data_IF_523202461114
#
_entry.id   IF_523202461114
#
_cell.length_a   1.000
_cell.length_b   1.000
_cell.length_c   1.000
_cell.angle_alpha   90.00
_cell.angle_beta   90.00
_cell.angle_gamma   90.00
#
_symmetry.space_group_name_H-M   'P 1'
#
loop_
_entity.id
_entity.type
_entity.pdbx_description
1 polymer ?
#
# COMPACT_ATOMS: atom_id res chain seq x y z
N UNK A 1 -5.38 2.93 -13.55
CA UNK A 1 -4.93 2.73 -12.33
C UNK A 1 -5.47 3.53 -11.44
N UNK A 2 -6.03 3.42 -10.46
CA UNK A 2 -6.58 4.38 -9.15
C UNK A 2 -5.61 5.43 -8.78
N UNK A 3 -5.60 5.91 -9.16
CA UNK A 3 -5.16 7.37 -9.17
C UNK A 3 -5.68 8.17 -7.55
N UNK A 4 -6.47 7.50 -6.85
CA UNK A 4 -6.89 7.86 -5.37
C UNK A 4 -5.57 8.95 -4.45
N UNK A 5 -6.01 10.14 -4.36
CA UNK A 5 -5.34 10.86 -3.41
C UNK A 5 -5.62 10.95 -1.83
N UNK A 6 -6.51 9.77 -1.48
CA UNK A 6 -6.95 9.99 -0.22
C UNK A 6 -6.43 8.82 0.27
N UNK A 7 -5.79 9.12 2.04
CA UNK A 7 -5.83 8.45 3.21
C UNK A 7 -5.26 6.77 2.30
N UNK A 8 -3.99 6.35 2.92
CA UNK A 8 -3.53 5.01 2.81
C UNK A 8 -3.59 4.11 3.97
N UNK A 9 -4.06 3.65 4.19
CA UNK A 9 -4.03 2.61 5.25
C UNK A 9 -2.96 1.30 4.76
N UNK A 10 -1.86 1.27 5.50
CA UNK A 10 -1.19 0.27 5.03
C UNK A 10 -1.10 -1.01 6.20
N UNK A 11 -1.26 -2.41 6.15
CA UNK A 11 -1.40 -3.23 6.34
C UNK A 11 -0.82 -4.94 6.46
N UNK A 12 -0.34 -5.52 6.85
CA UNK A 12 -0.16 -7.06 6.83
C UNK A 12 1.37 -7.71 7.39
N UNK A 13 1.89 -8.69 6.95
CA UNK A 13 3.15 -8.65 6.91
C UNK A 13 4.15 -8.09 6.58
N UNK A 14 3.69 -7.79 5.21
CA UNK A 14 4.59 -7.43 4.53
C UNK A 14 5.11 -5.64 4.91
N UNK A 15 4.40 -5.12 5.55
CA UNK A 15 4.73 -3.76 6.42
C UNK A 15 5.17 -3.82 7.63
N UNK A 16 5.42 -5.13 8.01
CA UNK A 16 5.98 -5.17 9.46
C UNK A 16 7.11 -4.66 9.84
N UNK A 17 7.39 -3.60 10.70
CA UNK A 17 8.44 -2.37 10.79
C UNK A 17 8.25 -1.85 10.13
N UNK A 18 6.80 -1.31 9.40
CA UNK A 18 6.91 0.01 8.69
C UNK A 18 7.20 0.37 7.49
N UNK A 19 8.68 -0.48 7.12
CA UNK A 19 9.34 0.13 5.67
C UNK A 19 8.91 0.31 4.49
N UNK A 20 7.19 -0.25 4.15
CA UNK A 20 7.18 -0.58 3.46
C UNK A 20 5.98 0.42 2.95
N UNK A 21 5.23 1.09 4.27
CA UNK A 21 4.33 2.07 4.24
C UNK A 21 5.33 3.58 4.06
N UNK A 22 6.86 3.51 4.82
CA UNK A 22 7.67 4.61 4.41
C UNK A 22 8.00 5.04 3.53
N UNK A 23 8.43 3.70 2.44
CA UNK A 23 8.81 3.69 1.06
C UNK A 23 7.55 4.51 0.43
N UNK A 24 6.40 4.13 0.45
CA UNK A 24 5.42 4.32 -0.32
C UNK A 24 5.11 6.21 -0.17
N UNK A 25 5.40 6.44 1.06
CA UNK A 25 5.18 8.08 1.55
C UNK A 25 5.86 8.78 0.82
N UNK A 26 7.30 7.90 0.66
CA UNK A 26 8.31 9.32 0.21
C UNK A 26 8.41 8.96 -1.28
N UNK A 27 7.80 8.18 -1.93
CA UNK A 27 7.47 8.14 -3.43
C UNK A 27 6.18 8.62 -3.95
N UNK A 28 5.00 9.05 -3.03
CA UNK A 28 3.97 9.12 -3.28
C UNK A 28 3.55 10.80 -1.96
N UNK A 29 4.82 12.07 -2.39
CA UNK A 29 4.60 13.12 -1.62
C UNK A 29 3.37 14.06 -2.09
N UNK A 30 2.46 14.28 -0.73
CA UNK A 30 1.47 15.10 -0.45
C UNK A 30 0.22 13.86 -0.04
N UNK A 31 0.39 12.96 -0.55
CA UNK A 31 -0.88 11.80 0.16
C UNK A 31 -0.10 11.23 1.39
N UNK A 32 -1.30 11.19 2.60
CA UNK A 32 -1.42 10.86 3.68
C UNK A 32 -1.57 9.04 3.43
N UNK A 33 0.11 9.07 4.51
CA UNK A 33 0.13 7.31 5.14
C UNK A 33 0.11 6.91 6.33
N UNK A 34 -1.11 5.49 6.92
CA UNK A 34 -1.19 5.46 7.57
C UNK A 34 -0.89 4.06 8.40
N UNK A 35 -0.25 3.52 8.92
CA UNK A 35 -0.15 1.57 9.67
C UNK A 35 -1.22 1.35 10.65
N UNK A 36 -1.55 0.26 10.04
CA UNK A 36 -2.58 -0.45 10.58
C UNK A 36 -1.66 -0.99 11.69
N UNK A 37 -3.02 -0.64 12.86
CA UNK A 37 -2.55 -1.24 14.31
C UNK A 37 -2.25 -2.36 14.81
N UNK A 38 -2.67 -3.39 13.90
CA UNK A 38 -2.85 -4.87 13.66
C UNK A 38 -2.02 -5.02 12.54
N UNK A 39 -1.34 -6.38 12.64
CA UNK A 39 -0.92 -6.89 11.41
C UNK A 39 -1.50 -7.68 10.52
N UNK A 40 -3.29 -7.82 10.87
CA UNK A 40 -4.52 -8.32 10.49
C UNK A 40 -5.47 -7.76 10.41
N UNK A 41 -6.28 -6.65 9.59
CA UNK A 41 -6.78 -5.79 9.48
C UNK A 41 -7.86 -6.54 8.60
N UNK A 42 -7.85 -7.90 8.40
CA UNK A 42 -9.26 -8.76 7.75
C UNK A 42 -9.67 -9.32 8.89
N UNK A 43 -8.62 -10.07 9.90
CA UNK A 43 -9.68 -10.34 11.06
C UNK A 43 -9.85 -9.39 11.68
N UNK A 44 -9.58 -7.96 11.98
CA UNK A 44 -9.56 -7.06 12.55
C UNK A 44 -11.49 -6.99 12.32
N UNK A 45 -11.30 -6.25 10.83
CA UNK A 45 -12.31 -6.22 10.38
C UNK A 45 -13.71 -7.36 10.31
N UNK A 46 -13.40 -8.63 10.17
CA UNK A 46 -14.37 -9.76 9.91
C UNK A 46 -14.71 -10.02 11.68
N UNK A 47 -13.83 -9.67 12.99
CA UNK A 47 -14.36 -9.45 14.07
C UNK A 47 -15.24 -8.22 14.34
N UNK A 48 -15.34 -6.56 13.90
CA UNK A 48 -15.90 -5.75 13.70
C UNK A 48 -17.62 -5.95 13.52
N UNK A 49 -17.80 -6.74 12.07
CA UNK A 49 -19.19 -7.26 11.47
C UNK A 49 -19.24 -7.88 12.44
N UNK A 50 -18.66 -9.16 13.35
CA UNK A 50 -19.42 -9.99 13.79
C UNK A 50 -20.11 -9.46 15.51
N UNK A 51 -19.06 -8.39 16.18
CA UNK A 51 -19.74 -7.29 16.91
C UNK A 51 -20.50 -6.87 16.26
N UNK A 52 -20.65 -5.67 15.64
CA UNK A 52 -21.76 -4.97 15.37
C UNK A 52 -22.96 -6.16 14.85
N UNK A 53 -23.01 -7.14 14.64
CA UNK A 53 -24.36 -7.70 14.11
C UNK A 53 -24.68 -8.11 15.63
N UNK A 54 -24.41 -8.10 16.62
CA UNK A 54 -24.90 -8.26 18.22
C UNK A 54 -25.33 -7.01 18.66
N UNK A 55 -24.96 -5.74 18.44
CA UNK A 55 -25.19 -4.55 18.40
C UNK A 55 -24.19 -3.57 19.49
N UNK A 56 -22.67 -4.83 19.23
CA UNK A 56 -22.14 -4.25 19.91
C UNK A 56 -20.89 -3.34 19.13
N UNK A 57 -19.39 -2.50 19.46
CA UNK A 57 -19.02 -1.88 18.88
C UNK A 57 -17.74 -2.80 19.03
N UNK A 58 -16.86 -2.82 18.19
CA UNK A 58 -15.48 -3.54 18.12
C UNK A 58 -14.46 -2.37 18.35
N UNK A 59 -13.99 -2.54 19.60
CA UNK A 59 -12.28 -1.65 19.83
C UNK A 59 -11.14 -1.80 19.57
N UNK A 60 -11.55 -1.55 17.95
CA UNK A 60 -10.31 -1.77 17.24
C UNK A 60 -9.13 -0.34 17.60
N UNK A 61 -7.81 -1.12 17.86
CA UNK A 61 -6.74 0.10 17.89
C UNK A 61 -6.76 1.35 16.58
N UNK A 62 -6.58 2.37 16.69
CA UNK A 62 -6.48 3.32 15.74
C UNK A 62 -4.81 3.10 14.55
N UNK A 63 -5.26 3.45 13.53
CA UNK A 63 -4.14 3.69 12.79
C UNK A 63 -2.86 4.37 12.80
N UNK A 64 -1.78 4.39 12.93
CA UNK A 64 -0.70 5.52 13.09
C UNK A 64 -0.53 5.98 11.60
N UNK A 65 0.13 7.36 11.94
CA UNK A 65 0.43 8.24 11.11
C UNK A 65 1.87 8.00 10.72
N UNK A 66 2.27 7.50 9.16
CA UNK A 66 3.48 7.41 9.08
C UNK A 66 4.51 8.25 8.27
N UNK A 67 5.48 8.36 8.87
CA UNK A 67 7.06 9.02 8.64
C UNK A 67 7.40 8.63 7.05
N UNK A 68 7.36 9.05 5.72
CA UNK A 68 7.84 8.87 4.95
C UNK A 68 9.47 8.77 5.04
N UNK A 69 10.12 7.85 4.32
CA UNK A 69 11.88 7.53 4.68
C UNK A 69 12.40 8.68 3.99
N UNK A 70 13.70 8.35 3.99
CA UNK A 70 14.30 9.80 3.18
C UNK A 70 15.40 8.76 2.21
N UNK A 71 14.97 7.68 1.70
CA UNK A 71 16.22 6.89 0.81
C UNK A 71 16.41 7.97 -0.72
N UNK A 72 18.14 8.16 -0.65
CA UNK A 72 18.27 8.62 -1.90
C UNK A 72 18.25 7.94 -3.19
N UNK A 73 17.52 8.63 -3.83
CA UNK A 73 17.93 8.07 -5.38
C UNK A 73 16.15 6.94 -5.74
N UNK A 74 15.16 7.17 -4.76
CA UNK A 74 14.15 5.99 -5.02
C UNK A 74 13.52 6.58 -5.79
N UNK A 75 12.98 7.69 -6.13
CA UNK A 75 12.17 8.28 -7.12
C UNK A 75 12.72 7.45 -8.39
N UNK A 76 14.19 8.05 -8.78
CA UNK A 76 15.09 7.62 -9.70
C UNK A 76 14.50 6.14 -10.15
N UNK A 77 14.70 5.22 -8.70
CA UNK A 77 14.25 3.71 -8.83
C UNK A 77 13.40 3.36 -9.89
N UNK A 78 12.69 3.95 -8.97
CA UNK A 78 10.71 4.03 -9.29
C UNK A 78 10.52 4.17 -10.93
N UNK A 79 11.58 5.43 -11.41
CA UNK A 79 10.83 6.13 -12.70
C UNK A 79 11.82 4.68 -13.73
N UNK A 80 12.68 4.38 -13.29
CA UNK A 80 13.37 3.49 -14.03
C UNK A 80 13.08 1.89 -14.07
N UNK A 81 12.06 1.70 -12.95
CA UNK A 81 11.78 0.56 -12.77
C UNK A 81 10.56 0.51 -14.13
N UNK A 82 9.89 1.37 -13.90
CA UNK A 82 8.83 1.68 -14.96
C UNK A 82 9.10 1.75 -16.39
N UNK A 83 10.01 1.99 -16.48
CA UNK A 83 10.77 2.59 -18.06
C UNK A 83 11.29 0.83 -18.56
N UNK A 84 11.93 0.05 -17.80
CA UNK A 84 11.88 -1.39 -17.82
C UNK A 84 10.63 -2.28 -18.07
N UNK A 85 9.50 -2.18 -17.25
CA UNK A 85 8.05 -2.49 -17.03
C UNK A 85 8.07 -1.73 -18.53
N UNK A 86 7.38 -1.11 -18.60
CA UNK A 86 6.75 -0.46 -20.08
C UNK A 86 7.24 -1.61 -21.31
N UNK A 87 8.69 -1.22 -21.29
CA UNK A 87 9.06 -2.13 -22.55
C UNK A 87 8.98 -3.33 -22.77
N UNK A 88 9.21 -4.39 -21.21
CA UNK A 88 9.30 -5.57 -21.36
C UNK A 88 7.11 -6.10 -21.81
N UNK A 89 6.27 -4.97 -21.13
CA UNK A 89 4.93 -4.95 -22.36
C UNK A 89 4.86 -5.14 -23.18
N UNK A 90 5.58 -3.76 -23.50
CA UNK A 90 5.85 -3.79 -25.33
C UNK A 90 6.45 -5.43 -26.22
N UNK A 91 7.14 -5.75 -25.40
CA UNK A 91 7.86 -7.21 -25.76
C UNK A 91 6.83 -8.45 -25.41
N UNK A 92 6.42 -8.13 -25.03
CA UNK A 92 5.32 -9.42 -24.64
C UNK A 92 3.78 -9.02 -25.52
N UNK A 93 3.07 -7.87 -25.43
CA UNK A 93 2.22 -7.37 -26.35
C UNK A 93 2.83 -7.88 -27.82
N UNK A 94 4.12 -7.50 -28.40
CA UNK A 94 4.38 -7.83 -29.64
C UNK A 94 4.70 -9.54 -29.73
N UNK A 95 5.01 -10.07 -29.36
CA UNK A 95 5.10 -11.73 -28.92
C UNK A 95 3.43 -12.09 -28.93
N UNK A 96 2.96 -11.25 -28.71
CA UNK A 96 1.05 -12.25 -28.26
C UNK A 96 0.83 -11.79 -29.87
N UNK A 97 1.06 -10.50 -30.75
CA UNK A 97 0.56 -10.61 -31.66
C UNK A 97 0.51 -11.27 -33.07
N UNK A 98 1.61 -12.31 -32.93
CA UNK A 98 2.12 -12.96 -33.75
C UNK A 98 1.60 -14.40 -33.68
N UNK A 99 0.39 -14.53 -33.01
CA UNK A 99 -0.26 -15.75 -33.00
C UNK A 99 -1.40 -15.79 -33.78
#
# INVERSE_FOLDING_TARGET
LIHSNNTVIVDGGLNSGGLLAALLAQLRPGQAFMQGATLEGSATGAAALAFESVGREFAAEAPEPVRASSFAGLAGYRDSWRGLSADRGIVETAARGTR
#
